data_IF_445885249077
#
_entry.id   IF_445885249077
#
_cell.length_a   1.000
_cell.length_b   1.000
_cell.length_c   1.000
_cell.angle_alpha   90.00
_cell.angle_beta   90.00
_cell.angle_gamma   90.00
#
_symmetry.space_group_name_H-M   'P 1'
#
loop_
_entity.id
_entity.type
_entity.pdbx_description
1 polymer ?
#
# COMPACT_ATOMS: atom_id res chain seq x y z
N UNK A 1 14.10 1.11 17.69
CA UNK A 1 13.91 1.08 16.24
C UNK A 1 15.06 -0.51 15.59
N UNK A 2 14.13 -1.80 14.99
CA UNK A 2 14.32 -2.83 14.25
C UNK A 2 15.18 -2.43 13.08
N UNK A 3 16.57 -2.94 13.40
CA UNK A 3 17.38 -3.11 12.11
C UNK A 3 16.80 -3.64 10.87
N UNK A 4 17.27 -3.25 9.83
CA UNK A 4 16.61 -3.65 8.52
C UNK A 4 17.90 -4.95 7.99
N UNK A 5 17.58 -6.69 7.77
CA UNK A 5 18.54 -7.50 7.80
C UNK A 5 18.82 -7.08 5.84
N UNK A 6 20.24 -7.88 6.03
CA UNK A 6 20.78 -7.75 4.36
C UNK A 6 19.53 -8.65 3.30
N UNK A 7 18.84 -9.50 3.68
CA UNK A 7 18.22 -10.40 2.72
C UNK A 7 16.79 -10.85 3.77
N UNK A 8 15.49 -11.05 3.31
CA UNK A 8 14.15 -11.20 3.73
C UNK A 8 14.13 -12.30 3.23
N UNK A 9 13.13 -13.08 3.71
CA UNK A 9 12.44 -14.53 3.23
C UNK A 9 11.37 -14.15 2.19
N UNK A 10 11.39 -14.92 1.18
CA UNK A 10 9.14 -14.66 0.40
C UNK A 10 8.39 -14.43 1.30
N UNK A 11 8.28 -15.43 2.57
CA UNK A 11 7.33 -15.19 3.21
C UNK A 11 7.01 -14.25 4.12
N UNK A 12 8.68 -13.19 4.49
CA UNK A 12 8.40 -12.29 5.49
C UNK A 12 8.14 -11.36 4.20
N UNK A 13 8.34 -11.06 3.59
CA UNK A 13 8.17 -9.91 2.66
C UNK A 13 6.55 -9.89 2.03
N UNK A 14 6.11 -11.26 1.78
CA UNK A 14 4.73 -11.24 2.05
C UNK A 14 3.81 -10.68 2.77
N UNK A 15 4.72 -11.48 4.14
CA UNK A 15 3.82 -10.56 5.19
C UNK A 15 3.66 -8.82 5.17
N UNK A 16 4.34 -8.48 4.88
CA UNK A 16 4.79 -7.05 4.59
C UNK A 16 4.34 -6.38 3.47
N UNK A 17 3.99 -6.73 2.62
CA UNK A 17 3.45 -6.77 0.83
C UNK A 17 1.82 -6.89 1.22
N UNK A 18 1.67 -7.46 1.99
CA UNK A 18 0.25 -8.27 1.99
C UNK A 18 0.14 -9.64 0.88
N UNK A 19 0.58 -10.21 0.58
CA UNK A 19 0.44 -11.25 -0.60
C UNK A 19 1.86 -10.93 -1.35
N UNK A 20 1.36 -12.26 -2.77
CA UNK A 20 2.70 -12.64 -2.99
C UNK A 20 2.31 -11.53 -4.39
N UNK A 21 3.82 -11.30 -5.30
CA UNK A 21 3.49 -10.27 -6.08
C UNK A 21 4.79 -9.94 -6.74
N UNK A 22 5.38 -10.00 -7.89
CA UNK A 22 6.43 -9.74 -8.55
C UNK A 22 7.43 -8.72 -7.97
N UNK A 23 6.69 -8.32 -7.09
CA UNK A 23 7.75 -6.84 -6.26
C UNK A 23 8.56 -7.51 -4.95
N UNK A 24 7.69 -8.49 -4.29
CA UNK A 24 8.06 -9.38 -3.84
C UNK A 24 9.09 -10.04 -3.75
N UNK A 25 8.91 -10.77 -5.07
CA UNK A 25 9.99 -11.81 -5.80
C UNK A 25 11.13 -11.26 -6.09
N UNK A 26 11.05 -10.09 -6.73
CA UNK A 26 12.58 -9.43 -6.87
C UNK A 26 12.93 -8.52 -5.63
N UNK A 27 11.99 -8.48 -4.61
CA UNK A 27 12.92 -8.25 -3.57
C UNK A 27 13.43 -9.22 -2.51
N UNK A 28 13.02 -10.08 -2.68
CA UNK A 28 13.71 -11.68 -1.71
C UNK A 28 14.78 -12.07 -2.65
N UNK A 29 15.35 -11.53 -3.70
CA UNK A 29 16.78 -11.91 -4.67
C UNK A 29 17.81 -11.16 -4.01
N UNK A 30 17.66 -9.67 -3.49
CA UNK A 30 18.25 -8.53 -2.94
C UNK A 30 18.92 -8.40 -1.85
N UNK A 31 20.12 -7.53 -1.28
CA UNK A 31 20.52 -7.28 -0.09
C UNK A 31 19.67 -6.05 0.31
N UNK A 32 19.22 -6.15 1.44
CA UNK A 32 18.83 -5.05 2.07
C UNK A 32 17.55 -4.40 1.36
N UNK A 33 16.76 -5.18 1.15
CA UNK A 33 15.07 -5.28 0.52
C UNK A 33 14.42 -3.90 0.66
N UNK A 34 14.53 -3.70 2.09
CA UNK A 34 13.73 -2.82 2.04
C UNK A 34 14.11 -1.34 2.37
N UNK A 35 15.19 -1.33 2.25
CA UNK A 35 16.19 0.16 2.17
C UNK A 35 15.90 0.44 0.17
N UNK A 36 16.10 -0.88 -0.62
CA UNK A 36 15.98 -0.42 -1.75
C UNK A 36 14.40 -0.26 -2.50
N UNK A 37 13.53 -0.77 -1.34
CA UNK A 37 12.14 -1.28 -1.73
C UNK A 37 11.62 -0.25 -2.72
N UNK A 38 11.81 1.19 -2.72
CA UNK A 38 11.33 2.30 -3.85
C UNK A 38 11.64 2.38 -5.03
N UNK A 39 13.24 2.00 -4.91
CA UNK A 39 14.05 2.36 -6.32
C UNK A 39 13.41 0.97 -6.92
N UNK A 40 13.58 -0.09 -6.44
CA UNK A 40 12.95 -1.72 -7.29
C UNK A 40 11.16 -1.25 -7.73
N UNK A 41 10.61 -0.79 -6.42
CA UNK A 41 9.06 -0.97 -6.89
C UNK A 41 9.04 0.11 -7.71
N UNK A 42 9.39 1.34 -7.99
CA UNK A 42 9.42 2.17 -9.09
C UNK A 42 9.89 2.00 -10.89
N UNK A 43 10.51 0.39 -10.46
CA UNK A 43 11.46 0.24 -11.93
C UNK A 43 10.81 -0.79 -12.78
N UNK A 44 9.68 -1.75 -11.41
CA UNK A 44 8.78 -2.33 -12.56
C UNK A 44 7.90 -1.93 -13.28
N UNK A 45 7.12 -2.86 -14.45
CA UNK A 45 6.07 -2.07 -15.03
C UNK A 45 4.91 -1.94 -14.65
N UNK A 46 4.06 -1.39 -14.80
CA UNK A 46 2.73 -0.46 -14.47
C UNK A 46 1.97 -1.52 -13.98
N UNK A 47 1.48 -2.88 -14.95
CA UNK A 47 1.33 -4.08 -14.53
C UNK A 47 1.27 -4.75 -13.33
N UNK A 48 2.50 -4.75 -12.99
CA UNK A 48 3.35 -5.13 -11.45
C UNK A 48 2.74 -4.25 -10.48
N UNK A 49 3.22 -3.28 -11.33
CA UNK A 49 3.11 -2.35 -9.74
C UNK A 49 1.09 -2.31 -9.45
N UNK A 50 0.50 -2.49 -10.12
CA UNK A 50 -1.15 -2.48 -10.32
C UNK A 50 -1.39 -3.77 -9.42
N UNK A 51 -0.92 -4.69 -9.69
CA UNK A 51 -1.09 -6.29 -9.08
C UNK A 51 -0.25 -6.14 -7.46
N UNK A 52 0.84 -5.43 -7.13
CA UNK A 52 1.09 -4.98 -5.88
C UNK A 52 0.19 -4.69 -4.96
N UNK A 53 -0.31 -3.18 -5.38
CA UNK A 53 -1.35 -3.02 -5.01
C UNK A 53 -2.68 -3.22 -4.58
N UNK A 54 -3.10 -4.80 -5.36
CA UNK A 54 -4.30 -5.06 -5.49
C UNK A 54 -4.70 -6.22 -4.27
N UNK A 55 -2.91 -6.29 -3.59
CA UNK A 55 -2.75 -7.53 -2.33
C UNK A 55 -3.54 -6.82 -1.30
N UNK A 56 -3.45 -5.61 -1.51
CA UNK A 56 -3.27 -4.50 0.08
C UNK A 56 -4.69 -4.82 0.15
N UNK A 57 -5.08 -4.59 1.77
CA UNK A 57 -6.57 -4.20 1.96
C UNK A 57 -7.39 -2.87 1.65
N UNK A 58 -8.44 -2.66 1.00
CA UNK A 58 -9.03 -1.60 0.90
C UNK A 58 -9.55 -0.74 2.03
N UNK A 59 -9.21 0.30 2.32
CA UNK A 59 -9.27 1.08 3.47
C UNK A 59 -10.94 1.24 3.88
N UNK A 60 -11.40 1.09 5.23
CA UNK A 60 -12.82 0.72 5.48
C UNK A 60 -13.38 -1.10 5.88
N UNK A 61 -12.12 -1.47 4.82
CA UNK A 61 -12.17 -3.57 5.70
C UNK A 61 -11.60 -3.48 6.43
N UNK A 62 -11.23 -4.60 7.56
CA UNK A 62 -11.15 -4.95 8.29
C UNK A 62 -9.59 -5.08 8.32
N UNK A 63 -8.47 -4.78 9.32
CA UNK A 63 -7.41 -5.00 8.89
C UNK A 63 -7.00 -4.77 10.29
N UNK A 64 -5.74 -5.01 10.44
CA UNK A 64 -4.55 -5.11 11.73
C UNK A 64 -4.86 -3.26 12.26
N UNK A 65 -4.37 -2.84 11.31
CA UNK A 65 -3.77 -1.45 11.06
C UNK A 65 -5.47 -0.52 11.66
N UNK A 66 -6.39 -0.74 11.01
CA UNK A 66 -7.73 -0.18 11.28
C UNK A 66 -8.67 -1.06 11.55
N UNK A 67 -9.29 -0.68 12.57
CA UNK A 67 -10.29 -0.80 13.72
C UNK A 67 -11.01 0.06 13.71
N UNK A 68 -12.71 -0.08 14.06
CA UNK A 68 -13.79 0.65 14.54
C UNK A 68 -13.98 1.47 13.79
N UNK A 69 -14.50 2.64 14.13
CA UNK A 69 -14.50 3.49 13.29
C UNK A 69 -16.29 4.00 13.06
N UNK A 70 -16.55 4.85 12.78
CA UNK A 70 -18.46 5.96 12.14
C UNK A 70 -18.49 4.83 10.73
N UNK A 71 -19.80 4.12 10.96
CA UNK A 71 -20.32 3.54 9.86
C UNK A 71 -20.73 4.34 8.54
N UNK A 72 -20.87 5.92 8.82
CA UNK A 72 -21.27 7.00 7.80
C UNK A 72 -20.01 7.43 6.77
N UNK A 73 -18.91 6.96 8.04
CA UNK A 73 -17.45 7.31 7.23
C UNK A 73 -17.12 6.18 6.58
N UNK A 74 -17.23 4.73 6.93
CA UNK A 74 -16.85 3.39 6.73
C UNK A 74 -17.61 3.80 4.90
N UNK A 75 -18.77 3.84 5.34
CA UNK A 75 -19.67 3.98 3.94
C UNK A 75 -19.40 4.49 3.10
N UNK A 76 -18.72 6.15 3.10
CA UNK A 76 -18.23 7.52 2.42
C UNK A 76 -16.78 6.74 1.43
N UNK A 77 -16.28 6.30 2.34
CA UNK A 77 -14.36 5.36 1.85
C UNK A 77 -14.85 4.30 0.93
N UNK A 78 -16.01 3.32 1.35
CA UNK A 78 -15.97 1.92 0.60
C UNK A 78 -16.36 2.72 -0.66
N UNK A 79 -17.39 3.80 -1.17
CA UNK A 79 -17.80 4.14 -2.45
C UNK A 79 -16.73 5.33 -3.16
N UNK A 80 -15.91 5.36 -2.24
CA UNK A 80 -15.02 6.31 -2.98
C UNK A 80 -14.06 5.79 -3.05
N UNK A 81 -13.62 4.54 -2.18
CA UNK A 81 -12.93 3.35 -3.01
C UNK A 81 -12.92 2.68 -4.59
N UNK A 82 -14.52 2.74 -5.00
CA UNK A 82 -15.39 1.96 -6.26
C UNK A 82 -14.27 3.08 -7.06
N UNK A 83 -15.09 4.26 -6.80
CA UNK A 83 -14.26 5.51 -7.87
C UNK A 83 -13.44 5.05 -8.01
N UNK A 84 -12.26 5.12 -7.45
CA UNK A 84 -10.82 5.16 -7.10
C UNK A 84 -10.42 4.06 -8.57
N UNK A 85 -11.22 2.87 -8.03
CA UNK A 85 -10.76 1.64 -8.70
C UNK A 85 -11.21 1.81 -10.18
N UNK A 86 -12.29 2.05 -10.67
CA UNK A 86 -13.29 2.17 -11.82
C UNK A 86 -11.90 3.14 -12.50
N UNK A 87 -11.42 4.58 -12.07
CA UNK A 87 -11.25 5.60 -12.41
C UNK A 87 -10.06 4.88 -12.97
N UNK A 88 -8.86 4.62 -12.21
CA UNK A 88 -7.37 4.10 -12.16
C UNK A 88 -7.10 2.77 -12.66
N UNK A 89 -7.90 1.91 -12.22
CA UNK A 89 -7.78 0.56 -12.58
C UNK A 89 -6.75 -0.45 -11.62
N UNK A 90 -6.91 0.40 -10.75
CA UNK A 90 -6.26 -0.35 -9.86
C UNK A 90 -5.93 0.06 -8.64
N UNK A 91 -6.28 -0.89 -7.14
CA UNK A 91 -6.49 -0.59 -5.83
C UNK A 91 -6.18 1.25 -5.43
N UNK A 92 -6.98 1.86 -4.09
CA UNK A 92 -6.32 2.99 -3.50
C UNK A 92 -5.58 2.90 -1.93
N UNK A 93 -4.07 2.84 -2.33
CA UNK A 93 -3.37 2.06 -1.15
C UNK A 93 -2.48 3.63 -0.41
N UNK A 94 -2.70 3.67 0.66
CA UNK A 94 -2.31 4.78 1.68
C UNK A 94 -1.88 4.11 2.90
N UNK A 95 -0.92 4.79 3.22
CA UNK A 95 -0.05 4.88 4.87
C UNK A 95 -0.88 5.26 5.97
N UNK A 96 -1.40 4.81 6.68
CA UNK A 96 -2.80 5.27 7.61
C UNK A 96 -1.91 5.99 8.56
N UNK A 97 -0.75 5.56 9.13
CA UNK A 97 -0.12 6.39 9.51
C UNK A 97 -0.62 7.78 10.79
N UNK A 98 -1.07 6.25 11.58
CA UNK A 98 -2.35 6.94 12.88
C UNK A 98 -3.42 7.90 12.67
N UNK A 99 -3.52 8.33 11.33
CA UNK A 99 -5.26 8.93 11.06
C UNK A 99 -6.05 8.50 10.79
N UNK A 100 -6.98 8.83 11.64
CA UNK A 100 -8.50 7.94 11.26
C UNK A 100 -9.24 7.76 10.05
N UNK A 101 -10.01 7.09 10.16
CA UNK A 101 -10.92 6.72 8.79
C UNK A 101 -11.36 8.26 7.83
N UNK A 102 -12.08 8.81 8.77
CA UNK A 102 -12.35 10.33 8.81
C UNK A 102 -11.33 11.03 8.02
N UNK A 103 -10.33 11.04 9.00
CA UNK A 103 -9.27 11.70 8.33
C UNK A 103 -8.62 11.25 6.74
N UNK A 104 -8.86 10.39 6.70
CA UNK A 104 -8.58 10.12 5.11
C UNK A 104 -9.57 10.14 4.24
N UNK A 105 -10.77 10.50 4.20
CA UNK A 105 -11.56 10.87 3.08
C UNK A 105 -10.85 12.19 2.42
N UNK A 106 -10.51 13.16 2.93
CA UNK A 106 -10.16 14.56 2.19
C UNK A 106 -8.89 13.70 1.60
N UNK A 107 -7.76 13.02 2.04
CA UNK A 107 -6.87 12.53 1.42
C UNK A 107 -7.29 11.53 0.09
N UNK A 108 -8.55 10.73 -0.30
CA UNK A 108 -8.84 10.33 -1.30
C UNK A 108 -9.34 10.96 -2.24
N UNK A 109 -10.06 11.77 -1.32
CA UNK A 109 -11.14 12.74 -2.66
C UNK A 109 -9.97 13.56 -3.30
N UNK A 110 -8.63 14.15 -2.71
CA UNK A 110 -7.77 14.64 -3.32
C UNK A 110 -6.66 13.90 -4.23
N UNK A 111 -6.70 12.57 -4.49
CA UNK A 111 -6.10 11.30 -4.52
C UNK A 111 -6.88 11.31 -6.08
N UNK A 112 -8.38 11.30 -6.26
CA UNK A 112 -9.36 11.37 -7.20
C UNK A 112 -9.00 12.13 -8.08
N UNK A 113 -8.27 13.69 -7.75
CA UNK A 113 -8.13 14.60 -8.90
C UNK A 113 -7.03 13.90 -9.68
N UNK A 114 -6.25 13.84 -9.49
CA UNK A 114 -4.52 13.21 -9.80
C UNK A 114 -5.20 12.44 -10.77
N UNK A 115 -3.35 12.42 -11.70
CA UNK A 115 -3.61 11.50 -12.86
C UNK A 115 -3.24 10.18 -12.82
N UNK A 116 -3.57 9.35 -13.37
CA UNK A 116 -3.10 7.82 -13.35
C UNK A 116 -1.73 7.89 -13.33
N UNK A 117 -0.97 7.74 -13.66
CA UNK A 117 0.38 8.28 -13.45
C UNK A 117 1.06 8.20 -11.78
N UNK A 118 0.24 9.64 -11.64
CA UNK A 118 0.81 10.14 -10.56
C UNK A 118 0.24 9.52 -9.19
N UNK A 119 -0.46 8.51 -9.44
CA UNK A 119 -1.46 7.89 -8.39
C UNK A 119 -0.82 6.49 -8.48
N UNK A 120 -0.10 6.03 -9.82
CA UNK A 120 0.28 4.65 -9.75
C UNK A 120 2.01 4.56 -8.89
N UNK A 121 2.33 6.15 -9.13
CA UNK A 121 3.79 6.47 -8.54
C UNK A 121 3.33 6.28 -6.94
N UNK A 122 2.57 7.64 -6.36
CA UNK A 122 2.14 7.52 -5.26
C UNK A 122 1.80 6.23 -4.81
N UNK A 123 0.73 5.38 -4.97
CA UNK A 123 0.23 4.03 -4.26
C UNK A 123 1.43 3.32 -4.12
N UNK A 124 2.41 2.81 -4.98
CA UNK A 124 3.78 2.55 -4.99
C UNK A 124 4.28 3.31 -3.27
N UNK A 125 4.70 4.11 -3.49
CA UNK A 125 5.33 4.38 -2.71
C UNK A 125 5.07 4.73 -1.06
N UNK A 126 3.45 4.57 -1.34
CA UNK A 126 2.40 3.91 0.09
C UNK A 126 2.59 2.53 0.41
N UNK A 127 2.58 1.66 -0.44
CA UNK A 127 2.92 0.71 -0.04
C UNK A 127 3.84 0.12 0.69
N UNK A 128 5.37 0.39 -0.28
CA UNK A 128 6.53 0.58 0.70
C UNK A 128 7.05 0.85 1.90
N UNK A 129 6.02 2.46 1.80
CA UNK A 129 5.50 2.81 3.43
C UNK A 129 5.16 2.16 4.88
N UNK A 130 4.02 1.33 3.96
CA UNK A 130 3.56 0.96 4.77
C UNK A 130 4.17 -0.60 5.10
N UNK A 131 5.10 -1.35 4.15
CA UNK A 131 6.08 -2.52 4.78
C UNK A 131 6.91 -2.69 5.89
N UNK A 132 7.73 -0.83 5.48
CA UNK A 132 8.81 -0.53 6.27
C UNK A 132 8.31 -0.18 7.51
N UNK A 133 6.43 0.49 7.94
CA UNK A 133 6.54 0.21 9.41
C UNK A 133 5.95 -0.77 10.06
N UNK A 134 5.51 -1.88 9.22
CA UNK A 134 5.14 -3.07 9.85
C UNK A 134 6.30 -3.75 10.16
N UNK A 135 7.66 -3.81 9.21
CA UNK A 135 8.58 -4.38 9.77
C UNK A 135 9.17 -3.74 11.25
N UNK A 136 8.40 -2.32 11.57
CA UNK A 136 9.40 -1.53 12.49
C UNK A 136 8.30 -2.29 14.02
N UNK A 137 7.20 -2.33 13.48
CA UNK A 137 5.93 -3.16 14.29
C UNK A 137 6.46 -4.87 14.98
N UNK A 138 7.08 -5.29 14.26
CA UNK A 138 7.68 -6.59 14.65
C UNK A 138 8.15 -7.15 15.33
#
# INVERSE_FOLDING_TARGET
MRELPRKLTTSELEELFSGPSQLVDLLAEIDDPLERADEVAQAIDDRDKAAALAQHHRIGEPSPEQRGGDPAVITELAYLNQVYEEKFGFRFVVFVDGRSRAELLPVLSERLERSREEELETGIRELVAIAKDRWQQH
#
